data_IF_034904199219
#
_entry.id   IF_034904199219
#
_cell.length_a   1.000
_cell.length_b   1.000
_cell.length_c   1.000
_cell.angle_alpha   90.00
_cell.angle_beta   90.00
_cell.angle_gamma   90.00
#
_symmetry.space_group_name_H-M   'P 1'
#
loop_
_entity.id
_entity.type
_entity.pdbx_description
1 polymer ?
#
# COMPACT_ATOMS: atom_id res chain seq x y z
N UNK A 1 -23.03 14.44 1.65
CA UNK A 1 -22.92 13.46 0.43
C UNK A 1 -21.45 13.71 0.20
N UNK A 2 -21.09 12.25 0.46
CA UNK A 2 -19.13 12.65 -0.33
C UNK A 2 -19.06 12.64 -1.66
N UNK A 3 -18.06 13.26 -1.71
CA UNK A 3 -17.42 13.82 -2.71
C UNK A 3 -16.27 12.78 -3.81
N UNK A 4 -16.89 12.23 -4.58
CA UNK A 4 -15.14 11.26 -4.87
C UNK A 4 -13.84 12.36 -4.97
N UNK A 5 -12.59 12.05 -4.60
CA UNK A 5 -11.43 12.75 -4.87
C UNK A 5 -10.94 12.99 -6.32
N UNK A 6 -10.59 14.06 -6.82
CA UNK A 6 -10.48 14.19 -8.21
C UNK A 6 -9.42 13.24 -8.46
N UNK A 7 -8.79 13.06 -9.92
CA UNK A 7 -8.12 12.13 -10.22
C UNK A 7 -6.45 12.57 -9.75
N UNK A 8 -6.40 14.00 -10.08
CA UNK A 8 -4.64 14.45 -9.71
C UNK A 8 -4.77 14.08 -8.42
N UNK A 9 -5.80 14.30 -7.34
CA UNK A 9 -5.22 13.99 -6.10
C UNK A 9 -5.26 12.58 -5.57
N UNK A 10 -5.77 11.80 -6.53
CA UNK A 10 -5.59 10.51 -5.90
C UNK A 10 -4.16 9.82 -6.68
N UNK A 11 -3.91 10.37 -8.11
CA UNK A 11 -2.81 10.18 -8.52
C UNK A 11 -1.22 10.36 -7.78
N UNK A 12 -1.76 11.79 -6.97
CA UNK A 12 -0.48 12.45 -6.51
C UNK A 12 -0.52 11.39 -4.86
N UNK A 13 -1.65 11.21 -4.24
CA UNK A 13 -1.38 10.38 -3.43
C UNK A 13 -0.59 8.82 -3.63
N UNK A 14 -1.15 7.98 -5.01
CA UNK A 14 -0.79 7.45 -5.35
C UNK A 14 0.85 6.95 -5.47
N UNK A 15 1.39 8.39 -5.74
CA UNK A 15 2.73 8.18 -5.81
C UNK A 15 3.76 8.88 -4.67
N UNK A 16 3.02 9.23 -3.68
CA UNK A 16 3.91 9.81 -2.57
C UNK A 16 3.67 8.31 -1.85
N UNK A 17 2.82 7.29 -2.14
CA UNK A 17 3.22 6.11 -1.48
C UNK A 17 4.06 5.14 -2.37
N UNK A 18 4.02 5.10 -3.23
CA UNK A 18 4.66 3.91 -4.34
C UNK A 18 5.99 4.90 -4.41
N UNK A 19 6.76 6.03 -4.08
CA UNK A 19 8.23 6.63 -3.53
C UNK A 19 8.35 6.40 -2.06
N UNK A 20 7.57 6.08 -1.23
CA UNK A 20 7.88 5.75 -0.43
C UNK A 20 9.15 4.36 0.02
N UNK A 21 10.26 4.57 0.50
CA UNK A 21 11.77 3.70 0.89
C UNK A 21 11.28 2.49 0.66
N UNK A 22 11.47 1.14 -0.12
CA UNK A 22 11.25 -0.18 0.21
C UNK A 22 9.96 -0.61 -0.03
N UNK A 23 9.26 0.36 -0.49
CA UNK A 23 7.60 -0.27 -1.26
C UNK A 23 8.18 -0.29 -2.44
N UNK A 24 7.78 -1.91 -2.78
CA UNK A 24 7.70 -2.55 -4.05
C UNK A 24 7.15 -1.86 -5.22
N UNK A 25 5.79 -1.91 -4.74
CA UNK A 25 4.69 -1.75 -5.54
C UNK A 25 3.16 -1.17 -5.03
N UNK A 26 2.71 -0.45 -5.16
CA UNK A 26 1.31 -0.02 -4.35
C UNK A 26 0.02 -0.59 -5.71
N UNK A 27 -1.11 -1.15 -5.16
CA UNK A 27 -2.04 -1.33 -5.75
C UNK A 27 -3.28 -1.47 -5.16
N UNK A 28 -4.59 -1.05 -5.54
CA UNK A 28 -6.06 -1.27 -5.13
C UNK A 28 -6.01 0.31 -4.08
N UNK A 29 -5.57 1.02 -4.12
CA UNK A 29 -5.57 2.26 -3.68
C UNK A 29 -7.15 3.26 -3.83
N UNK A 30 -7.31 3.50 -2.48
CA UNK A 30 -8.77 3.65 -2.61
C UNK A 30 -9.04 5.23 -1.92
N UNK A 31 -9.66 6.09 -2.32
CA UNK A 31 -9.62 7.67 -2.10
C UNK A 31 -10.78 7.86 -2.07
N UNK A 32 -10.84 9.07 -1.24
CA UNK A 32 -12.55 9.56 -0.90
C UNK A 32 -12.97 10.72 0.18
N UNK A 33 -12.91 11.48 -0.27
CA UNK A 33 -13.15 12.95 0.63
C UNK A 33 -14.27 12.77 2.16
N UNK A 34 -13.81 13.19 2.91
CA UNK A 34 -14.57 13.38 4.33
C UNK A 34 -14.13 15.10 4.69
N UNK A 35 -15.47 16.09 4.36
CA UNK A 35 -15.04 17.28 3.95
C UNK A 35 -13.95 17.98 3.31
N UNK A 36 -13.37 18.57 3.82
CA UNK A 36 -11.97 19.10 3.31
C UNK A 36 -10.77 17.65 3.28
N UNK A 37 -10.80 16.95 3.88
CA UNK A 37 -9.70 15.73 4.09
C UNK A 37 -9.68 14.64 2.91
N UNK A 38 -8.79 14.18 3.06
CA UNK A 38 -9.00 12.49 2.09
C UNK A 38 -8.62 11.54 2.92
N UNK A 39 -9.58 10.44 2.94
CA UNK A 39 -9.07 9.68 3.21
C UNK A 39 -8.73 8.63 2.41
N UNK A 40 -7.65 7.46 2.73
CA UNK A 40 -7.22 6.42 1.87
C UNK A 40 -6.75 5.37 2.29
N UNK A 41 -6.96 4.61 1.34
CA UNK A 41 -6.27 2.99 2.35
C UNK A 41 -5.65 2.59 0.90
N UNK A 42 -4.30 1.39 1.00
CA UNK A 42 -3.35 1.56 -0.05
C UNK A 42 -2.81 0.09 0.49
N UNK A 43 -3.01 -0.79 -0.76
CA UNK A 43 -2.32 -2.32 -0.47
C UNK A 43 -0.77 -2.11 -1.01
N UNK A 44 0.23 -2.20 -0.47
CA UNK A 44 1.54 -1.77 -0.28
C UNK A 44 2.35 -3.38 -0.09
N UNK A 45 3.00 -3.67 -1.15
CA UNK A 45 4.16 -4.33 -1.57
C UNK A 45 5.08 -4.42 -1.15
N UNK A 46 5.75 -5.41 -0.18
CA UNK A 46 7.41 -4.96 0.35
C UNK A 46 7.77 -6.54 -0.04
N UNK A 47 9.21 -6.46 -0.09
CA UNK A 47 10.24 -7.70 0.43
C UNK A 47 9.20 -8.74 1.29
N UNK A 48 8.79 -9.78 0.73
CA UNK A 48 8.21 -11.03 1.08
C UNK A 48 9.50 -11.72 3.00
N UNK A 49 10.72 -11.08 2.40
CA UNK A 49 11.32 -11.37 3.10
C UNK A 49 11.74 -10.72 4.80
N UNK A 50 11.18 -9.32 4.52
CA UNK A 50 11.12 -8.39 5.44
C UNK A 50 10.32 -9.00 7.03
N UNK A 51 10.87 -8.85 7.91
CA UNK A 51 10.26 -8.74 9.28
C UNK A 51 9.01 -8.08 9.52
N UNK A 52 7.68 -8.91 9.96
CA UNK A 52 6.76 -7.60 10.16
C UNK A 52 7.05 -6.34 10.92
N UNK A 53 7.82 -6.22 11.64
CA UNK A 53 8.41 -4.91 12.31
C UNK A 53 8.68 -4.10 11.14
N UNK A 54 9.62 -4.50 10.19
CA UNK A 54 10.11 -3.53 9.00
C UNK A 54 9.16 -3.19 8.25
N UNK A 55 8.65 -4.25 7.82
CA UNK A 55 6.76 -3.56 7.02
C UNK A 55 6.01 -3.00 7.45
N UNK A 56 6.03 -2.73 8.97
CA UNK A 56 5.31 -1.88 9.35
C UNK A 56 5.70 -0.46 9.47
N UNK A 57 7.35 -0.69 9.66
CA UNK A 57 7.89 0.50 9.36
C UNK A 57 7.74 1.38 8.28
N UNK A 58 8.00 0.65 7.04
CA UNK A 58 7.19 0.98 5.67
C UNK A 58 6.26 1.46 5.31
N UNK A 59 5.14 0.94 6.47
CA UNK A 59 3.77 1.76 6.27
C UNK A 59 3.47 2.70 7.47
N UNK A 60 4.07 2.70 7.92
CA UNK A 60 4.48 4.49 8.81
C UNK A 60 4.91 5.18 8.40
N UNK A 61 6.04 5.29 7.36
CA UNK A 61 6.77 6.26 6.61
C UNK A 61 5.35 6.12 5.46
N UNK A 62 5.12 5.90 4.73
CA UNK A 62 3.54 5.96 4.34
C UNK A 62 3.12 6.97 4.37
N UNK A 63 2.23 6.28 5.23
CA UNK A 63 1.57 7.35 6.14
C UNK A 63 1.79 9.10 6.27
N UNK A 64 2.62 8.56 7.00
CA UNK A 64 3.72 10.04 7.63
C UNK A 64 3.45 11.20 6.23
N UNK A 65 4.40 10.25 5.36
CA UNK A 65 4.59 10.95 4.02
C UNK A 65 2.96 11.79 3.31
N UNK A 66 2.37 11.05 3.35
CA UNK A 66 0.57 10.98 2.65
C UNK A 66 0.46 12.41 3.69
N UNK A 67 0.38 12.10 4.97
CA UNK A 67 -0.06 12.99 6.23
C UNK A 67 0.69 14.56 5.69
N UNK A 68 1.87 14.53 5.61
CA UNK A 68 2.73 15.86 5.62
C UNK A 68 2.10 16.41 3.64
N UNK A 69 2.47 15.86 2.94
CA UNK A 69 1.96 16.43 2.20
C UNK A 69 1.13 16.50 1.01
N UNK A 70 -0.48 16.02 2.01
CA UNK A 70 -1.66 16.09 1.51
C UNK A 70 -2.78 16.34 2.40
N UNK A 71 -3.90 16.86 1.84
CA UNK A 71 -4.71 16.94 3.12
C UNK A 71 -5.60 15.47 3.03
N UNK A 72 -4.87 14.72 4.05
CA UNK A 72 -5.00 13.68 4.32
C UNK A 72 -5.71 13.49 5.78
N UNK A 73 -6.84 13.08 5.95
CA UNK A 73 -7.00 12.99 7.40
C UNK A 73 -6.31 11.68 7.86
N UNK A 74 -6.21 10.52 7.45
CA UNK A 74 -5.69 9.24 7.06
C UNK A 74 -5.39 8.34 6.08
N UNK A 75 -4.00 7.78 6.46
CA UNK A 75 -4.06 6.47 5.23
C UNK A 75 -4.17 5.50 6.00
N UNK A 76 -4.95 4.35 5.67
CA UNK A 76 -5.03 2.86 6.18
C UNK A 76 -3.93 2.14 5.26
N UNK A 77 -2.97 1.29 5.46
CA UNK A 77 -2.28 0.60 4.38
C UNK A 77 -2.45 -0.88 5.04
N UNK A 78 -2.23 -1.95 3.86
CA UNK A 78 -2.32 -3.52 4.00
C UNK A 78 -1.20 -3.36 3.46
N UNK A 79 0.22 -4.28 4.49
CA UNK A 79 1.22 -4.48 3.55
C UNK A 79 1.39 -5.62 3.52
N UNK A 80 1.71 -6.37 1.84
CA UNK A 80 1.74 -7.27 1.61
C UNK A 80 2.92 -7.97 0.70
N UNK A 81 3.32 -9.39 0.60
CA UNK A 81 4.61 -9.43 0.34
C UNK A 81 4.46 -9.70 -0.94
N UNK A 82 5.67 -9.28 -1.48
CA UNK A 82 5.78 -8.71 -3.03
C UNK A 82 6.88 -10.29 -3.18
N UNK A 83 6.36 -11.22 -4.19
CA UNK A 83 7.32 -11.92 -4.69
C UNK A 83 7.51 -11.88 -6.12
N UNK A 84 8.90 -12.24 -6.22
CA UNK A 84 9.50 -12.19 -7.37
C UNK A 84 8.75 -13.29 -8.72
N UNK A 85 7.87 -12.92 -10.11
CA UNK A 85 7.52 -13.72 -11.01
C UNK A 85 7.83 -15.02 -10.75
N UNK A 86 9.31 -15.18 -10.92
CA UNK A 86 9.48 -16.54 -11.04
C UNK A 86 9.53 -17.54 -9.56
N UNK A 87 9.79 -16.95 -8.45
CA UNK A 87 9.42 -17.14 -7.30
C UNK A 87 8.22 -17.49 -6.94
N UNK A 88 7.03 -16.90 -7.20
CA UNK A 88 5.79 -16.92 -7.18
C UNK A 88 5.34 -18.03 -7.90
N UNK A 89 5.99 -17.83 -9.33
CA UNK A 89 5.31 -19.62 -10.07
C UNK A 89 5.65 -20.73 -9.39
N UNK A 90 6.85 -20.76 -8.57
CA UNK A 90 7.25 -22.00 -8.05
C UNK A 90 6.49 -22.30 -6.65
N UNK A 91 6.00 -21.17 -5.91
CA UNK A 91 5.49 -21.17 -4.95
C UNK A 91 3.75 -21.70 -5.13
N UNK A 92 3.56 -21.43 -6.20
CA UNK A 92 1.74 -21.85 -6.59
C UNK A 92 1.79 -23.12 -6.90
N UNK A 93 3.24 -23.63 -7.43
CA UNK A 93 3.40 -25.10 -8.14
C UNK A 93 3.27 -25.72 -6.69
N UNK A 94 2.97 -25.56 -5.23
CA UNK A 94 3.86 -26.26 -4.61
C UNK A 94 2.69 -26.37 -3.49
N UNK A 95 2.22 -25.00 -3.44
CA UNK A 95 0.97 -25.12 -2.05
C UNK A 95 0.00 -24.82 -2.48
N UNK A 96 -0.22 -25.35 -3.00
CA UNK A 96 -0.95 -26.03 -2.59
C UNK A 96 -1.48 -26.38 -2.02
N UNK A 97 -1.29 -26.80 -1.40
CA UNK A 97 -1.07 -27.40 -0.86
C UNK A 97 -0.54 -26.90 0.67
N UNK A 98 -1.03 -26.94 0.33
CA UNK A 98 -0.78 -26.56 1.48
C UNK A 98 -0.63 -26.46 2.05
N UNK A 99 -0.84 -25.99 2.28
CA UNK A 99 -1.33 -26.34 2.91
C UNK A 99 -1.07 -26.11 4.12
N UNK A 100 -1.08 -26.62 3.76
CA UNK A 100 -0.74 -26.61 4.69
C UNK A 100 -1.05 -25.93 4.93
N UNK A 101 -0.34 -26.41 4.21
CA UNK A 101 -0.42 -25.60 4.37
C UNK A 101 -0.57 -25.38 4.47
#
# INVERSE_FOLDING_TARGET
MDRAVNEEEAAAIHKTVAETPRVKSVHNIRTRKMGDMIVAEAHVEVDATLTVEAGHDIAVEARRRVMQRHRALNLMTYVDPWKRPDLDHGAVLQDKRSPTG
#
